data_IF_059886989927
#
_entry.id   IF_059886989927
#
_cell.length_a   1.000
_cell.length_b   1.000
_cell.length_c   1.000
_cell.angle_alpha   90.00
_cell.angle_beta   90.00
_cell.angle_gamma   90.00
#
_symmetry.space_group_name_H-M   'P 1'
#
loop_
_entity.id
_entity.type
_entity.pdbx_description
1 polymer ?
#
# COMPACT_ATOMS: atom_id res chain seq x y z
N UNK A 1 13.05 -44.09 -68.58
CA UNK A 1 11.98 -42.86 -69.44
C UNK A 1 11.21 -42.29 -68.48
N UNK A 2 11.29 -40.95 -67.94
CA UNK A 2 11.00 -39.87 -68.18
C UNK A 2 9.49 -39.74 -68.24
N UNK A 3 8.64 -39.34 -67.18
CA UNK A 3 7.80 -38.52 -67.54
C UNK A 3 7.51 -37.42 -65.90
N UNK A 4 8.35 -36.27 -66.39
CA UNK A 4 7.44 -35.20 -65.47
C UNK A 4 6.07 -34.95 -65.47
N UNK A 5 5.10 -34.79 -64.93
CA UNK A 5 4.36 -33.04 -64.64
C UNK A 5 3.31 -33.14 -63.65
N UNK A 6 2.99 -31.86 -62.89
CA UNK A 6 2.03 -30.81 -62.32
C UNK A 6 1.85 -30.99 -60.80
N UNK A 7 2.27 -30.12 -60.47
CA UNK A 7 1.13 -29.18 -59.37
C UNK A 7 0.17 -29.24 -59.67
N UNK A 8 -1.29 -29.16 -59.14
CA UNK A 8 -2.53 -28.85 -58.53
C UNK A 8 -3.16 -29.90 -57.35
N UNK A 9 -3.06 -29.35 -56.29
CA UNK A 9 -3.93 -27.94 -55.84
C UNK A 9 -4.83 -28.33 -54.95
N UNK A 10 -4.39 -28.52 -53.38
CA UNK A 10 -5.75 -28.23 -52.47
C UNK A 10 -5.36 -27.20 -51.32
N UNK A 11 -5.93 -25.96 -51.67
CA UNK A 11 -5.94 -24.91 -50.95
C UNK A 11 -6.83 -24.97 -50.04
N UNK A 12 -6.56 -24.51 -48.64
CA UNK A 12 -7.53 -24.25 -47.90
C UNK A 12 -7.22 -25.48 -46.53
N UNK A 13 -7.49 -25.57 -45.44
CA UNK A 13 -7.83 -24.19 -44.70
C UNK A 13 -6.35 -24.16 -43.40
N UNK A 14 -5.10 -23.64 -43.56
CA UNK A 14 -5.11 -22.87 -42.50
C UNK A 14 -6.13 -22.14 -41.98
N UNK A 15 -7.16 -22.67 -41.18
CA UNK A 15 -7.52 -21.68 -39.68
C UNK A 15 -6.39 -20.81 -39.10
N UNK A 16 -5.75 -19.70 -39.62
CA UNK A 16 -5.65 -18.56 -38.89
C UNK A 16 -6.00 -18.39 -37.99
N UNK A 17 -6.45 -19.12 -36.93
CA UNK A 17 -6.84 -18.22 -35.64
C UNK A 17 -6.42 -17.31 -35.39
N UNK A 18 -6.19 -16.21 -36.44
CA UNK A 18 -6.62 -14.70 -35.76
C UNK A 18 -7.29 -14.75 -34.46
N UNK A 19 -6.64 -15.55 -33.75
CA UNK A 19 -6.48 -14.60 -31.93
C UNK A 19 -6.09 -13.56 -32.23
N UNK A 20 -6.79 -12.26 -32.65
CA UNK A 20 -6.36 -10.94 -32.76
C UNK A 20 -6.12 -11.01 -31.49
N UNK A 21 -4.44 -10.70 -31.39
CA UNK A 21 -3.26 -10.24 -30.37
C UNK A 21 -4.13 -8.23 -30.69
N UNK A 22 -5.49 -8.58 -29.97
CA UNK A 22 -6.09 -6.98 -30.10
C UNK A 22 -4.67 -6.40 -29.31
N UNK A 23 -3.85 -5.28 -30.30
CA UNK A 23 -3.04 -4.39 -29.34
C UNK A 23 -4.00 -2.88 -28.30
N UNK A 24 -3.69 -3.84 -27.42
CA UNK A 24 -4.07 -2.93 -26.37
C UNK A 24 -3.75 -1.88 -26.14
N UNK A 25 -3.70 -1.14 -26.49
CA UNK A 25 -3.24 0.16 -26.11
C UNK A 25 -3.22 0.58 -25.04
N UNK A 26 -1.95 0.33 -23.65
CA UNK A 26 -2.07 0.51 -22.60
C UNK A 26 -1.35 1.65 -21.84
N UNK A 27 -2.25 2.01 -21.61
CA UNK A 27 -1.16 3.48 -20.40
C UNK A 27 -1.08 3.02 -18.94
N UNK A 28 -0.11 3.71 -18.50
CA UNK A 28 0.01 4.10 -17.30
C UNK A 28 -0.19 4.91 -16.35
N UNK A 29 -0.65 5.50 -15.08
CA UNK A 29 -1.05 6.47 -14.78
C UNK A 29 0.53 6.38 -14.00
N UNK A 30 0.97 7.81 -13.97
CA UNK A 30 2.26 8.38 -13.50
C UNK A 30 2.63 9.23 -12.04
N UNK A 31 3.41 8.70 -11.66
CA UNK A 31 3.77 9.35 -10.24
C UNK A 31 4.70 9.43 -9.86
N UNK A 32 5.08 10.90 -8.86
CA UNK A 32 5.92 11.96 -8.45
C UNK A 32 6.66 11.32 -7.08
N UNK A 33 7.97 12.38 -6.72
CA UNK A 33 8.47 12.08 -5.62
C UNK A 33 7.45 13.02 -4.19
N UNK A 34 6.87 13.57 -4.88
CA UNK A 34 5.91 14.13 -3.52
C UNK A 34 4.92 12.74 -3.44
N UNK A 35 4.26 11.98 -4.44
CA UNK A 35 3.79 10.98 -3.64
C UNK A 35 4.00 10.06 -3.05
N UNK A 36 5.66 9.36 -3.32
CA UNK A 36 6.26 8.86 -2.89
C UNK A 36 6.69 8.97 -1.23
N UNK A 37 6.45 10.38 -1.10
CA UNK A 37 6.43 11.08 0.52
C UNK A 37 5.72 10.53 1.68
N UNK A 38 4.72 9.88 0.62
CA UNK A 38 3.58 8.93 1.55
C UNK A 38 3.56 7.53 2.76
N UNK A 39 4.99 7.20 1.57
CA UNK A 39 5.10 6.04 2.10
C UNK A 39 6.08 5.99 3.56
N UNK A 40 6.90 7.01 3.94
CA UNK A 40 7.59 7.99 4.46
C UNK A 40 8.89 6.76 5.12
N UNK A 41 8.73 5.40 4.96
CA UNK A 41 9.79 4.53 5.41
C UNK A 41 10.74 3.97 4.34
N UNK A 42 11.70 4.46 4.30
CA UNK A 42 12.53 3.39 3.13
C UNK A 42 13.04 2.13 3.55
N UNK A 43 13.42 1.28 2.76
CA UNK A 43 14.04 -0.38 2.93
C UNK A 43 14.73 -0.26 4.05
N UNK A 44 15.08 -0.82 4.77
CA UNK A 44 15.82 -1.79 5.86
C UNK A 44 15.89 -0.21 7.01
N UNK A 45 15.01 0.88 6.94
CA UNK A 45 14.39 1.99 7.98
C UNK A 45 14.06 1.17 9.23
N UNK A 46 14.27 1.37 10.43
CA UNK A 46 13.83 0.96 11.61
C UNK A 46 13.54 2.57 12.27
N UNK A 47 12.49 2.10 12.53
CA UNK A 47 11.66 3.13 13.89
C UNK A 47 11.24 2.55 15.30
N UNK A 48 11.12 3.23 16.61
CA UNK A 48 10.94 3.23 17.61
C UNK A 48 9.88 3.57 18.56
N UNK A 49 8.99 2.50 18.71
CA UNK A 49 7.54 3.10 19.89
C UNK A 49 7.36 3.31 21.06
N UNK A 50 7.47 3.77 21.84
CA UNK A 50 7.08 3.28 23.16
C UNK A 50 5.52 2.63 23.63
N UNK A 51 5.55 1.76 24.20
CA UNK A 51 4.28 0.90 24.71
C UNK A 51 3.71 1.58 25.60
N UNK A 52 2.36 0.50 26.12
CA UNK A 52 1.23 1.65 26.99
C UNK A 52 2.21 1.03 28.04
N UNK A 53 3.12 -0.16 28.31
CA UNK A 53 3.85 -0.67 29.73
C UNK A 53 4.82 -0.20 29.95
N UNK A 54 5.58 1.08 28.55
CA UNK A 54 7.27 1.76 28.79
C UNK A 54 8.31 0.66 28.13
N UNK A 55 7.36 -0.19 27.67
CA UNK A 55 8.72 -1.17 26.62
C UNK A 55 9.36 -0.22 25.35
N UNK A 56 10.39 -0.44 25.05
CA UNK A 56 10.52 0.25 23.99
C UNK A 56 10.25 -0.92 22.49
N UNK A 57 9.38 -0.75 21.90
CA UNK A 57 9.02 -1.77 20.45
C UNK A 57 10.02 -1.00 19.58
N UNK A 58 10.43 -2.14 18.55
CA UNK A 58 11.36 -1.42 16.98
C UNK A 58 10.62 -2.38 15.98
N UNK A 59 10.56 -1.88 15.25
CA UNK A 59 10.06 -2.05 13.85
C UNK A 59 11.06 -1.94 12.55
N UNK A 60 11.09 -2.45 11.69
CA UNK A 60 11.87 -2.66 10.47
C UNK A 60 10.79 -2.63 9.48
N UNK A 61 10.97 -1.71 8.29
CA UNK A 61 10.84 -2.14 7.02
C UNK A 61 11.10 -3.68 6.67
N UNK A 62 10.10 -4.33 6.38
CA UNK A 62 9.86 -5.67 5.50
C UNK A 62 9.75 -5.57 4.00
N UNK A 63 8.64 -4.49 4.04
CA UNK A 63 7.72 -4.42 2.12
C UNK A 63 8.22 -3.03 2.12
N UNK A 64 9.00 -2.34 0.64
CA UNK A 64 8.42 -1.33 -0.05
C UNK A 64 8.13 -1.59 -1.24
N UNK A 65 7.16 -1.75 -1.66
CA UNK A 65 6.60 -2.31 -2.93
C UNK A 65 6.06 -1.32 -3.78
N UNK A 66 6.03 -1.07 -5.11
CA UNK A 66 5.28 -0.68 -6.06
C UNK A 66 5.05 -1.52 -6.81
N UNK A 67 3.57 -1.58 -7.68
CA UNK A 67 2.50 -2.10 -9.02
C UNK A 67 1.74 -1.33 -9.32
N UNK A 68 1.50 -2.00 -10.99
CA UNK A 68 0.41 -1.46 -11.25
C UNK A 68 -1.00 -2.31 -11.12
N UNK A 69 -1.98 -1.72 -10.79
CA UNK A 69 -2.99 -2.49 -10.75
C UNK A 69 -4.00 -1.58 -11.85
N UNK A 70 -5.09 -2.45 -12.15
CA UNK A 70 -5.92 -2.96 -13.54
C UNK A 70 -6.62 -1.54 -12.89
N UNK A 71 -6.95 0.13 -13.88
CA UNK A 71 -7.36 1.37 -13.98
C UNK A 71 -9.05 1.14 -13.53
N UNK A 72 -9.26 2.35 -12.86
CA UNK A 72 -10.57 2.42 -12.79
C UNK A 72 -11.81 1.97 -13.69
N UNK A 73 -12.77 0.93 -13.48
CA UNK A 73 -13.34 -0.26 -14.26
C UNK A 73 -12.89 -0.86 -15.26
N UNK A 74 -11.44 -1.20 -14.77
CA UNK A 74 -10.66 -2.54 -15.66
C UNK A 74 -11.22 -3.54 -14.40
N UNK A 75 -10.98 -4.69 -14.39
CA UNK A 75 -10.61 -5.63 -14.14
C UNK A 75 -9.25 -6.89 -14.48
N UNK A 76 -9.09 -7.21 -13.25
CA UNK A 76 -7.42 -8.20 -13.78
C UNK A 76 -7.98 -9.39 -14.40
N UNK A 77 -9.10 -9.82 -14.67
CA UNK A 77 -9.70 -10.55 -15.94
C UNK A 77 -9.65 -10.47 -16.82
N UNK A 78 -9.87 -9.17 -16.99
CA UNK A 78 -10.24 -8.35 -18.74
C UNK A 78 -9.27 -8.96 -19.65
N UNK A 79 -9.87 -9.22 -20.62
CA UNK A 79 -8.93 -9.65 -21.92
C UNK A 79 -7.69 -8.45 -22.23
N UNK A 80 -8.67 -7.47 -22.29
CA UNK A 80 -7.52 -5.99 -22.67
C UNK A 80 -7.57 -4.85 -21.94
N UNK A 81 -6.79 -4.20 -20.59
CA UNK A 81 -7.08 -3.25 -19.94
C UNK A 81 -6.09 -2.33 -20.78
N UNK A 82 -6.75 -0.86 -20.90
CA UNK A 82 -6.33 0.07 -21.73
C UNK A 82 -5.76 0.73 -20.54
N UNK A 83 -5.72 0.70 -19.39
CA UNK A 83 -5.33 1.63 -18.54
C UNK A 83 -4.86 1.04 -16.87
N UNK A 84 -3.84 1.05 -16.75
CA UNK A 84 -3.00 1.40 -15.18
C UNK A 84 -3.05 1.98 -14.24
N UNK A 85 -3.88 1.82 -13.25
CA UNK A 85 -3.10 3.11 -12.27
C UNK A 85 -2.16 2.53 -11.03
N UNK A 86 -1.75 3.05 -10.61
CA UNK A 86 -0.10 3.07 -9.58
C UNK A 86 -0.69 2.93 -8.20
N UNK A 87 -0.41 1.80 -7.45
CA UNK A 87 -0.10 1.90 -6.11
C UNK A 87 1.46 1.45 -5.87
N UNK A 88 1.59 1.64 -4.56
CA UNK A 88 2.53 1.25 -3.63
C UNK A 88 2.58 1.71 -2.10
N UNK A 89 3.20 0.32 -1.26
CA UNK A 89 2.86 0.35 0.20
C UNK A 89 4.16 0.53 0.94
N UNK A 90 4.32 0.89 2.16
CA UNK A 90 5.76 0.50 3.11
C UNK A 90 5.17 0.01 4.17
N UNK A 91 5.96 -1.84 4.61
CA UNK A 91 5.33 -2.14 5.42
C UNK A 91 6.07 -2.23 6.33
N UNK A 92 5.68 -2.05 7.93
CA UNK A 92 7.10 -2.05 9.06
C UNK A 92 6.36 -3.02 10.05
N UNK A 93 7.08 -4.17 10.50
CA UNK A 93 6.57 -5.17 11.41
C UNK A 93 7.91 -5.36 12.36
N UNK A 94 7.31 -5.06 13.60
CA UNK A 94 7.89 -5.33 14.61
C UNK A 94 8.95 -6.48 14.54
N UNK A 95 10.56 -6.31 14.73
CA UNK A 95 11.62 -7.22 14.96
C UNK A 95 11.37 -8.25 15.39
N UNK A 96 10.72 -8.57 16.88
CA UNK A 96 10.10 -9.38 17.77
C UNK A 96 9.26 -10.35 17.40
N UNK A 97 8.71 -10.07 16.46
CA UNK A 97 7.83 -10.97 15.55
C UNK A 97 8.04 -12.28 15.04
N UNK A 98 8.91 -13.26 15.58
CA UNK A 98 8.70 -14.50 15.02
C UNK A 98 7.28 -15.01 15.22
N UNK A 99 7.19 -16.10 14.38
CA UNK A 99 6.20 -16.52 14.18
C UNK A 99 5.81 -17.77 15.63
N UNK A 100 5.96 -17.39 16.24
CA UNK A 100 5.73 -17.95 17.85
C UNK A 100 5.44 -16.83 18.56
N UNK A 101 5.19 -16.19 18.45
CA UNK A 101 5.77 -15.18 19.74
C UNK A 101 3.97 -14.16 19.78
N UNK A 102 3.06 -14.68 21.11
CA UNK A 102 2.26 -13.88 20.99
C UNK A 102 1.50 -12.60 21.80
N UNK A 103 3.25 -12.11 21.78
CA UNK A 103 3.47 -10.64 22.10
C UNK A 103 3.78 -9.69 21.16
N UNK A 104 4.05 -9.59 20.05
CA UNK A 104 4.21 -9.08 19.04
C UNK A 104 3.09 -7.99 18.81
N UNK A 105 3.80 -6.90 18.20
CA UNK A 105 2.68 -5.76 18.05
C UNK A 105 2.23 -5.78 16.79
N UNK A 106 1.48 -5.43 16.29
CA UNK A 106 0.90 -5.26 15.01
C UNK A 106 1.82 -4.55 13.62
N UNK A 107 1.88 -5.27 12.51
CA UNK A 107 3.03 -4.58 11.69
C UNK A 107 1.95 -3.07 11.43
N UNK A 108 2.41 -2.05 10.41
CA UNK A 108 1.85 -0.88 10.24
C UNK A 108 2.29 -0.34 8.47
N UNK A 109 1.47 -0.09 7.95
CA UNK A 109 2.23 0.32 6.59
C UNK A 109 1.00 1.40 6.20
N UNK A 110 1.88 1.84 5.19
CA UNK A 110 1.28 3.31 4.59
C UNK A 110 1.12 2.61 3.40
N UNK A 111 0.01 3.55 2.89
CA UNK A 111 -0.04 2.81 1.22
C UNK A 111 -0.92 4.44 0.71
N UNK A 112 -0.44 4.02 -0.96
CA UNK A 112 -1.24 5.09 -1.87
C UNK A 112 -1.57 4.47 -3.43
N UNK A 113 -2.33 5.13 -3.61
CA UNK A 113 -3.15 4.67 -5.29
C UNK A 113 -3.15 6.14 -6.10
N UNK A 114 -2.38 6.20 -6.97
CA UNK A 114 -2.53 7.20 -7.79
C UNK A 114 -2.95 6.87 -8.74
N UNK A 115 -4.18 7.38 -9.22
CA UNK A 115 -5.22 7.12 -10.05
C UNK A 115 -4.62 8.83 -11.77
N UNK A 116 -5.09 8.72 -12.32
CA UNK A 116 -4.93 10.22 -13.59
C UNK A 116 -5.18 10.82 -12.95
N UNK A 117 -6.31 11.42 -11.91
CA UNK A 117 -6.84 12.80 -11.37
C UNK A 117 -6.72 12.12 -10.04
N UNK A 118 -6.42 11.42 -9.53
CA UNK A 118 -6.33 11.63 -8.05
C UNK A 118 -5.40 10.60 -6.93
N UNK A 119 -5.52 10.68 -5.97
CA UNK A 119 -4.48 10.26 -5.25
C UNK A 119 -4.81 9.90 -3.64
N UNK A 120 -5.07 8.57 -3.70
CA UNK A 120 -5.42 8.07 -2.36
C UNK A 120 -4.27 7.56 -1.43
N UNK A 121 -4.68 7.79 0.11
CA UNK A 121 -3.33 7.53 0.78
C UNK A 121 -4.03 7.04 1.83
N UNK A 122 -3.42 5.74 2.47
CA UNK A 122 -3.94 4.68 3.26
C UNK A 122 -3.16 4.38 4.47
N UNK A 123 -3.60 4.32 6.04
CA UNK A 123 -3.04 3.80 6.96
C UNK A 123 -3.66 2.76 7.25
N UNK A 124 -2.45 1.19 7.56
CA UNK A 124 -3.13 0.15 7.99
C UNK A 124 -2.56 -0.32 9.24
N UNK A 125 -2.87 -0.97 10.29
CA UNK A 125 -2.49 -2.21 11.47
C UNK A 125 -3.06 -3.17 11.06
N UNK A 126 -2.34 -4.25 10.59
CA UNK A 126 -2.39 -5.28 10.43
C UNK A 126 -3.24 -6.37 11.48
N UNK A 127 -3.81 -7.19 10.80
CA UNK A 127 -5.20 -7.14 10.84
C UNK A 127 -6.43 -6.57 12.16
N UNK A 128 -6.23 -5.30 11.93
CA UNK A 128 -7.16 -4.59 11.95
C UNK A 128 -7.67 -3.78 11.57
N UNK A 129 -7.18 -2.98 10.42
CA UNK A 129 -8.18 -2.38 9.42
C UNK A 129 -6.95 -1.24 8.41
N UNK A 130 -7.82 -0.75 7.38
CA UNK A 130 -7.08 -0.09 6.13
C UNK A 130 -7.92 1.21 6.42
N UNK A 131 -7.19 2.92 6.84
CA UNK A 131 -7.97 4.05 6.97
C UNK A 131 -7.38 4.74 6.51
N UNK A 132 -7.99 5.41 5.57
CA UNK A 132 -7.81 6.82 4.72
C UNK A 132 -7.82 7.71 5.26
N UNK A 133 -6.65 8.57 5.20
CA UNK A 133 -5.96 9.81 5.09
C UNK A 133 -6.64 11.05 4.31
N UNK A 134 -6.89 12.27 4.44
CA UNK A 134 -7.34 12.95 3.80
C UNK A 134 -6.22 13.82 3.32
N UNK A 135 -4.92 13.74 2.24
CA UNK A 135 -4.04 14.13 1.58
C UNK A 135 -4.04 15.68 1.06
N UNK A 136 -5.09 16.34 1.18
CA UNK A 136 -5.21 17.66 1.15
C UNK A 136 -5.03 18.58 2.20
N UNK A 137 -5.59 18.18 3.41
CA UNK A 137 -5.00 19.02 4.54
C UNK A 137 -5.14 17.92 5.78
N UNK A 138 -3.90 18.53 6.45
CA UNK A 138 -3.54 17.79 7.91
C UNK A 138 -4.50 18.12 9.12
N UNK A 139 -5.14 17.20 10.42
CA UNK A 139 -6.14 17.40 10.72
C UNK A 139 -5.65 18.91 11.73
N UNK A 140 -4.18 18.59 12.35
CA UNK A 140 -3.71 19.54 12.92
C UNK A 140 -2.75 20.11 12.26
N UNK A 141 -2.30 20.94 13.00
CA UNK A 141 -1.37 22.28 12.76
C UNK A 141 0.03 21.44 13.03
N UNK A 142 -0.31 21.31 14.31
CA UNK A 142 0.87 20.63 14.89
C UNK A 142 0.41 20.03 16.80
N UNK A 143 1.25 18.77 16.76
CA UNK A 143 0.81 17.51 17.88
C UNK A 143 2.10 17.49 18.66
N UNK A 144 1.68 17.42 20.00
CA UNK A 144 3.01 16.81 20.78
C UNK A 144 2.85 15.44 20.82
N UNK A 145 3.91 14.55 20.68
CA UNK A 145 4.02 12.91 21.00
C UNK A 145 5.22 12.89 21.71
N UNK A 146 5.27 12.52 23.18
CA UNK A 146 6.28 11.64 23.67
C UNK A 146 7.26 13.13 23.79
N UNK A 147 6.97 14.14 24.56
CA UNK A 147 7.59 15.22 24.48
C UNK A 147 8.05 15.68 23.25
N UNK A 148 7.98 15.52 22.30
CA UNK A 148 8.10 16.26 20.95
C UNK A 148 7.01 17.05 19.68
N UNK A 149 7.48 17.66 19.26
CA UNK A 149 6.37 18.41 18.46
C UNK A 149 6.67 18.41 17.32
N UNK A 150 5.09 17.91 16.90
CA UNK A 150 5.23 17.78 14.72
C UNK A 150 4.21 18.40 14.37
N UNK A 151 4.55 18.88 13.15
CA UNK A 151 3.83 19.59 12.50
C UNK A 151 2.56 18.75 11.67
N UNK A 152 2.12 19.35 10.44
CA UNK A 152 1.06 18.57 9.87
C UNK A 152 0.73 17.28 10.01
N UNK A 153 0.24 17.43 11.37
CA UNK A 153 -0.61 15.47 12.04
C UNK A 153 -1.91 15.75 11.07
N UNK A 154 -1.86 14.56 10.36
CA UNK A 154 -3.03 13.90 10.41
C UNK A 154 -3.68 12.71 11.31
N UNK A 155 -4.67 12.69 11.60
CA UNK A 155 -5.48 11.88 12.32
C UNK A 155 -6.92 11.26 11.52
N UNK A 156 -6.74 9.48 12.48
CA UNK A 156 -7.41 8.80 11.94
C UNK A 156 -7.90 8.55 13.39
N UNK A 157 -9.76 8.97 13.36
CA UNK A 157 -10.37 8.32 14.38
C UNK A 157 -11.58 6.75 13.78
N UNK A 158 -10.99 6.19 14.56
CA UNK A 158 -12.08 4.92 14.29
C UNK A 158 -13.23 4.64 15.28
N UNK A 159 -14.49 4.92 14.92
CA UNK A 159 -15.53 4.74 16.38
C UNK A 159 -16.27 3.34 15.83
N UNK A 160 -15.56 2.15 15.84
CA UNK A 160 -15.79 0.45 15.47
C UNK A 160 -15.29 0.17 17.08
N UNK A 161 -15.72 0.28 17.72
CA UNK A 161 -15.21 -0.21 19.30
C UNK A 161 -15.88 -1.67 19.14
N UNK A 162 -16.16 -2.61 18.56
CA UNK A 162 -16.75 -3.85 18.60
C UNK A 162 -16.15 -4.95 18.81
N UNK A 163 -14.28 -4.73 18.88
CA UNK A 163 -13.74 -5.40 19.09
C UNK A 163 -12.73 -4.43 20.05
N UNK A 164 -12.33 -5.05 21.29
CA UNK A 164 -11.02 -4.36 22.06
C UNK A 164 -9.46 -4.06 21.32
N UNK A 165 -9.11 -5.28 20.22
CA UNK A 165 -7.86 -4.95 19.69
C UNK A 165 -8.01 -3.58 18.35
N UNK A 166 -9.05 -3.42 17.94
CA UNK A 166 -9.66 -2.70 17.10
C UNK A 166 -8.63 -0.94 16.91
N UNK A 167 -8.55 -0.43 16.06
CA UNK A 167 -7.82 0.35 16.46
C UNK A 167 -9.00 1.56 16.56
N UNK A 168 -8.29 2.50 17.48
CA UNK A 168 -9.12 3.72 17.87
C UNK A 168 -8.65 5.05 17.69
N UNK A 169 -7.43 5.61 17.42
CA UNK A 169 -6.56 6.49 16.61
C UNK A 169 -5.21 6.47 16.61
N UNK A 170 -5.17 7.14 15.01
CA UNK A 170 -3.77 6.81 14.78
C UNK A 170 -3.53 8.41 14.62
N UNK A 171 -1.96 8.84 14.89
CA UNK A 171 -1.17 10.24 14.57
C UNK A 171 -0.35 9.80 13.23
N UNK A 172 -0.53 10.61 12.55
CA UNK A 172 0.75 10.59 11.22
C UNK A 172 0.96 11.30 10.12
N UNK A 173 2.60 12.09 10.26
CA UNK A 173 3.03 12.96 9.79
C UNK A 173 3.68 12.07 8.17
N UNK A 174 3.76 13.09 7.62
CA UNK A 174 4.75 12.57 6.17
C UNK A 174 6.62 12.79 6.26
N UNK A 175 6.70 13.49 7.29
CA UNK A 175 8.24 13.29 7.82
C UNK A 175 8.24 12.25 8.51
N UNK A 176 7.79 11.76 9.27
CA UNK A 176 7.76 11.07 10.38
C UNK A 176 7.10 9.45 10.27
N UNK A 177 5.99 9.93 10.06
CA UNK A 177 5.19 8.77 9.56
C UNK A 177 4.26 8.38 10.52
N UNK A 178 4.01 7.52 11.49
CA UNK A 178 3.21 6.99 12.76
C UNK A 178 3.88 7.40 13.81
N UNK A 179 3.09 8.61 14.62
CA UNK A 179 3.37 9.12 15.48
C UNK A 179 2.59 8.62 16.79
N UNK A 180 1.75 7.85 16.57
CA UNK A 180 0.79 7.11 17.70
C UNK A 180 -0.21 6.72 16.79
N UNK A 181 -0.17 4.93 17.39
CA UNK A 181 -1.31 4.45 17.40
C UNK A 181 -1.81 3.50 18.37
N UNK A 182 -3.34 3.96 18.69
CA UNK A 182 -4.33 3.78 19.96
C UNK A 182 -5.18 2.74 20.04
N UNK A 183 -5.35 1.75 20.77
CA UNK A 183 -6.55 0.96 20.66
C UNK A 183 -7.57 1.11 21.92
N UNK A 184 -8.91 0.12 21.67
CA UNK A 184 -9.90 -0.32 22.28
C UNK A 184 -9.63 -0.47 23.62
N UNK A 185 -8.62 -1.61 24.04
CA UNK A 185 -8.21 -1.94 24.95
C UNK A 185 -6.83 -1.24 25.58
N UNK A 186 -6.68 0.08 25.87
CA UNK A 186 -5.57 1.12 26.03
C UNK A 186 -3.86 0.69 25.63
N UNK A 187 -4.22 -0.18 24.95
CA UNK A 187 -2.59 -0.60 24.17
C UNK A 187 -2.40 0.76 23.14
N UNK A 188 -1.53 0.85 23.14
CA UNK A 188 -0.64 1.94 22.38
C UNK A 188 0.88 1.43 22.07
N UNK A 189 1.06 2.69 20.87
CA UNK A 189 2.51 2.70 20.08
C UNK A 189 2.77 4.22 20.24
N UNK A 190 3.40 4.53 20.80
CA UNK A 190 3.84 6.13 20.39
C UNK A 190 5.50 6.37 20.23
N UNK A 191 5.67 6.99 19.13
CA UNK A 191 7.32 7.24 18.13
C UNK A 191 8.02 7.98 19.64
N UNK A 192 9.48 7.24 19.55
CA UNK A 192 10.47 7.78 20.35
C UNK A 192 11.90 8.04 19.23
N UNK A 193 12.68 8.97 19.88
CA UNK A 193 14.10 9.33 19.42
C UNK A 193 15.11 8.15 19.76
#
# INVERSE_FOLDING_TARGET
>A
MTHSIKLLGVFMLATLLFTSCKDCDTTTTQFDEKDVEWLVYDRNDTIRFLNETGDTVTYANTALIAEQVPGEGYNISDNCIGHFDVQAYSVMEDITRSNTNTNASPGIATYFLKRENSLEVSVAVNGRGEYKLNPGQPTYPSVEVNDVLYTDVYEVINNDASKATNVKRILFTKERGFLSVEFYNDKKLELIF
#
